data_IF_631023938758
#
_entry.id   IF_631023938758
#
_cell.length_a   1.000
_cell.length_b   1.000
_cell.length_c   1.000
_cell.angle_alpha   90.00
_cell.angle_beta   90.00
_cell.angle_gamma   90.00
#
_symmetry.space_group_name_H-M   'P 1'
#
loop_
_entity.id
_entity.type
_entity.pdbx_description
1 polymer ?
#
# COMPACT_ATOMS: atom_id res chain seq x y z
N UNK A 1 -64.67 44.77 4.39
CA UNK A 1 -64.06 43.86 4.06
C UNK A 1 -62.85 43.50 3.12
N UNK A 2 -61.83 43.18 3.73
CA UNK A 2 -60.18 43.03 3.02
C UNK A 2 -59.72 41.62 3.09
N UNK A 3 -59.81 41.17 2.57
CA UNK A 3 -58.95 39.67 2.37
C UNK A 3 -57.07 40.19 2.27
N UNK A 4 -56.38 39.51 3.25
CA UNK A 4 -55.38 39.71 3.03
C UNK A 4 -54.70 38.13 2.44
N UNK A 5 -54.44 37.76 1.54
CA UNK A 5 -54.04 36.71 1.12
C UNK A 5 -52.41 36.46 1.44
N UNK A 6 -52.15 35.56 2.33
CA UNK A 6 -50.71 35.09 2.90
C UNK A 6 -49.89 34.27 1.90
N UNK A 7 -49.21 34.59 0.89
CA UNK A 7 -48.39 33.56 -0.03
C UNK A 7 -46.97 33.44 1.08
N UNK A 8 -47.51 32.05 1.41
CA UNK A 8 -46.35 30.91 2.02
C UNK A 8 -45.22 30.89 1.39
N UNK A 9 -43.99 31.26 0.55
CA UNK A 9 -43.34 30.94 0.07
C UNK A 9 -42.05 30.06 0.66
N UNK A 10 -42.58 28.97 0.15
CA UNK A 10 -41.78 28.01 0.95
C UNK A 10 -39.97 27.51 -0.04
N UNK A 11 -39.27 28.26 0.90
CA UNK A 11 -37.84 27.70 0.55
C UNK A 11 -37.43 26.97 0.50
N UNK A 12 -37.30 25.62 -0.47
CA UNK A 12 -36.56 24.59 -0.44
C UNK A 12 -34.94 24.67 -1.02
N UNK A 13 -34.23 24.75 0.02
CA UNK A 13 -33.10 24.49 0.47
C UNK A 13 -32.62 23.33 -0.36
N UNK A 14 -32.55 23.18 -1.46
CA UNK A 14 -31.27 21.80 -1.99
C UNK A 14 -29.75 22.41 -1.68
N UNK A 15 -29.92 21.17 -0.71
CA UNK A 15 -28.49 20.55 -0.05
C UNK A 15 -27.68 20.23 -0.94
N UNK A 16 -26.98 21.08 -1.70
CA UNK A 16 -26.49 20.32 -2.86
C UNK A 16 -25.16 19.78 -2.39
N UNK A 17 -25.11 18.56 -2.09
CA UNK A 17 -23.60 17.61 -1.84
C UNK A 17 -23.01 17.92 -2.31
N UNK A 18 -21.87 18.50 -2.54
CA UNK A 18 -20.81 18.53 -3.29
C UNK A 18 -19.84 17.26 -3.19
N UNK A 19 -19.95 16.31 -3.74
CA UNK A 19 -18.82 15.31 -3.51
C UNK A 19 -17.67 16.00 -3.95
N UNK A 20 -16.83 16.18 -2.76
CA UNK A 20 -15.59 16.74 -3.23
C UNK A 20 -14.63 15.11 -3.60
N UNK A 21 -14.68 15.42 -5.38
CA UNK A 21 -13.57 14.92 -5.72
C UNK A 21 -12.08 15.17 -5.55
N UNK A 22 -11.79 14.31 -4.37
CA UNK A 22 -10.29 14.14 -3.32
C UNK A 22 -9.22 14.96 -4.15
N UNK A 23 -8.93 16.33 -4.36
CA UNK A 23 -7.68 16.29 -4.81
C UNK A 23 -6.68 15.98 -4.07
N UNK A 24 -5.71 15.35 -4.74
CA UNK A 24 -4.14 14.85 -4.49
C UNK A 24 -3.79 15.74 -3.02
N UNK A 25 -3.83 15.77 -1.85
CA UNK A 25 -2.91 16.53 -1.28
C UNK A 25 -0.83 16.02 -0.66
N UNK A 26 0.08 16.37 -1.05
CA UNK A 26 1.43 15.69 -1.03
C UNK A 26 1.03 15.60 0.87
N UNK A 27 1.92 14.59 1.06
CA UNK A 27 2.47 14.42 2.95
C UNK A 27 3.18 15.55 2.98
N UNK A 28 2.83 15.83 4.48
CA UNK A 28 3.46 16.98 4.93
C UNK A 28 4.85 16.40 5.60
N UNK A 29 5.77 15.53 4.79
CA UNK A 29 6.71 15.12 5.72
C UNK A 29 8.37 15.64 4.60
N UNK A 30 9.81 15.64 5.32
CA UNK A 30 10.62 16.43 5.28
C UNK A 30 11.19 15.81 3.37
N UNK A 31 12.04 16.47 2.48
CA UNK A 31 12.63 14.96 1.54
C UNK A 31 13.78 15.03 2.30
N UNK A 32 14.59 13.81 1.46
CA UNK A 32 15.77 13.48 1.92
C UNK A 32 16.00 12.09 2.19
N UNK A 33 16.85 11.39 3.50
CA UNK A 33 17.55 10.50 3.08
C UNK A 33 16.13 9.77 4.54
N UNK A 34 15.30 8.83 4.24
CA UNK A 34 14.38 7.66 5.21
C UNK A 34 15.35 6.73 5.81
N UNK A 35 14.57 6.64 6.93
CA UNK A 35 14.87 5.10 7.22
C UNK A 35 13.50 4.28 7.75
N UNK A 36 13.57 3.44 6.47
CA UNK A 36 12.34 2.84 6.98
C UNK A 36 12.21 1.13 6.87
N UNK A 37 11.24 1.01 8.35
CA UNK A 37 11.28 -0.66 8.75
C UNK A 37 9.95 -0.77 9.03
N UNK A 38 10.11 -2.56 7.83
CA UNK A 38 9.03 -2.67 7.31
C UNK A 38 8.66 -4.40 8.05
N UNK A 39 7.78 -4.31 8.92
CA UNK A 39 7.60 -5.90 9.23
C UNK A 39 6.31 -6.19 8.70
N UNK A 40 6.26 -7.64 7.39
CA UNK A 40 5.99 -8.42 7.26
C UNK A 40 5.26 -9.53 7.57
N UNK A 41 3.81 -9.71 7.77
CA UNK A 41 3.39 -11.23 7.87
C UNK A 41 2.94 -11.59 6.33
N UNK A 42 2.69 -12.99 5.78
CA UNK A 42 2.51 -13.64 4.83
C UNK A 42 1.24 -14.88 5.65
N UNK A 43 -0.17 -14.86 5.01
CA UNK A 43 -0.51 -16.44 5.61
C UNK A 43 -1.48 -16.75 4.83
N UNK A 44 -1.93 -18.11 4.41
CA UNK A 44 -2.95 -18.51 3.17
C UNK A 44 -1.56 -18.89 2.11
N UNK A 45 -0.53 -18.88 2.09
CA UNK A 45 0.31 -19.12 0.56
C UNK A 45 -0.09 -20.30 0.61
N UNK A 46 -0.08 -20.59 -0.89
CA UNK A 46 0.02 -22.24 -1.43
C UNK A 46 1.59 -22.82 -0.96
N UNK A 47 1.11 -23.82 -0.50
CA UNK A 47 2.27 -24.87 -0.45
C UNK A 47 3.39 -25.02 -1.46
N UNK A 48 4.96 -25.18 -1.51
CA UNK A 48 6.07 -25.03 -1.99
C UNK A 48 5.36 -26.20 -3.24
N UNK A 49 5.36 -25.61 -4.37
CA UNK A 49 5.25 -26.45 -5.57
C UNK A 49 6.06 -27.60 -5.65
N UNK A 50 5.81 -28.72 -6.16
CA UNK A 50 6.57 -29.85 -5.93
C UNK A 50 7.94 -29.91 -6.97
N UNK A 51 7.92 -29.26 -7.94
CA UNK A 51 9.06 -29.09 -8.44
C UNK A 51 10.26 -28.17 -7.88
N UNK A 52 9.43 -27.18 -7.35
CA UNK A 52 10.46 -26.29 -6.15
C UNK A 52 10.83 -27.09 -5.26
N UNK A 53 10.01 -28.39 -4.78
CA UNK A 53 10.58 -29.20 -3.41
C UNK A 53 11.64 -30.30 -4.26
N UNK A 54 11.58 -30.55 -5.36
CA UNK A 54 12.42 -31.70 -5.95
C UNK A 54 13.79 -30.68 -6.41
N UNK A 55 13.96 -29.54 -6.29
CA UNK A 55 15.35 -28.36 -6.56
C UNK A 55 15.14 -28.34 -5.03
N UNK A 56 14.60 -28.05 -3.82
CA UNK A 56 15.07 -28.61 -2.50
C UNK A 56 15.98 -29.47 -2.13
N UNK A 57 15.48 -30.85 -2.47
CA UNK A 57 15.62 -31.91 -1.77
C UNK A 57 16.98 -32.34 -2.81
N UNK A 58 17.31 -31.70 -3.67
CA UNK A 58 19.10 -32.04 -4.97
C UNK A 58 19.98 -30.92 -3.86
N UNK A 59 19.18 -30.06 -2.90
CA UNK A 59 20.23 -29.06 -2.62
C UNK A 59 20.81 -29.55 -1.13
N UNK A 60 22.68 -29.22 -0.81
CA UNK A 60 23.52 -29.67 -0.17
C UNK A 60 22.42 -29.32 1.03
N UNK A 61 23.02 -30.25 2.25
CA UNK A 61 21.94 -29.73 3.25
C UNK A 61 21.82 -28.39 4.27
N UNK A 62 22.90 -27.97 4.14
CA UNK A 62 23.32 -26.77 4.67
C UNK A 62 22.49 -25.23 3.57
N UNK A 63 22.82 -25.58 2.45
CA UNK A 63 21.85 -24.52 1.67
C UNK A 63 20.48 -25.23 1.81
N UNK A 64 20.08 -26.25 1.83
CA UNK A 64 19.03 -26.27 1.57
C UNK A 64 18.15 -25.94 3.28
N UNK A 65 19.21 -25.78 4.24
CA UNK A 65 18.42 -25.27 5.44
C UNK A 65 18.32 -23.91 5.43
N UNK A 66 19.15 -23.37 4.83
CA UNK A 66 19.20 -21.10 4.69
C UNK A 66 18.00 -21.52 3.79
N UNK A 67 17.94 -22.08 2.45
CA UNK A 67 16.73 -21.78 1.58
C UNK A 67 15.31 -21.87 2.66
N UNK A 68 14.58 -23.14 3.14
CA UNK A 68 14.04 -23.63 4.11
C UNK A 68 13.64 -22.53 4.95
N UNK A 69 14.97 -22.33 5.92
CA UNK A 69 14.53 -20.74 6.53
C UNK A 69 14.00 -19.82 6.29
N UNK A 70 14.56 -19.16 5.07
CA UNK A 70 14.09 -18.00 4.26
C UNK A 70 12.82 -18.49 3.66
N UNK A 71 12.54 -19.56 3.14
CA UNK A 71 11.05 -19.88 2.85
C UNK A 71 10.13 -19.74 3.68
N UNK A 72 10.48 -20.39 5.07
CA UNK A 72 9.60 -20.22 6.62
C UNK A 72 9.48 -18.82 6.79
N UNK A 73 10.40 -18.25 6.67
CA UNK A 73 10.24 -16.68 7.58
C UNK A 73 9.67 -15.96 6.48
N UNK A 74 9.74 -16.25 5.04
CA UNK A 74 8.93 -15.11 4.42
C UNK A 74 6.85 -15.46 4.29
N UNK A 75 7.06 -16.89 4.34
CA UNK A 75 5.67 -17.60 4.02
C UNK A 75 5.25 -18.59 5.39
N UNK A 76 5.92 -18.75 6.44
CA UNK A 76 5.54 -19.70 7.32
C UNK A 76 4.35 -18.87 8.47
N UNK A 77 3.90 -17.09 8.07
CA UNK A 77 2.88 -16.30 8.92
C UNK A 77 4.31 -15.94 10.00
N UNK A 78 5.17 -15.93 10.27
CA UNK A 78 6.13 -15.63 11.28
C UNK A 78 6.47 -14.06 10.46
N UNK A 79 6.35 -13.13 11.23
CA UNK A 79 6.75 -11.65 10.93
C UNK A 79 8.37 -11.78 10.31
N UNK A 80 8.27 -10.61 9.65
CA UNK A 80 9.64 -11.01 8.97
C UNK A 80 10.19 -9.10 9.10
N UNK A 81 11.06 -8.98 9.71
CA UNK A 81 11.42 -7.43 10.00
C UNK A 81 12.53 -7.61 8.74
N UNK A 82 12.68 -6.13 7.88
CA UNK A 82 13.42 -5.29 7.09
C UNK A 82 13.35 -4.13 7.32
N UNK A 83 15.14 -3.38 7.16
CA UNK A 83 14.84 -2.32 7.42
C UNK A 83 15.95 -1.82 6.06
N UNK A 84 15.33 -0.49 5.44
CA UNK A 84 16.01 -0.01 4.66
C UNK A 84 16.20 1.43 4.65
N UNK A 85 16.97 1.80 3.45
CA UNK A 85 17.00 3.38 2.99
C UNK A 85 16.57 3.86 2.31
N UNK A 86 15.61 4.72 1.64
CA UNK A 86 14.92 5.62 1.03
C UNK A 86 15.71 6.65 0.84
N UNK A 87 15.17 7.83 -0.45
CA UNK A 87 15.14 8.58 -0.59
C UNK A 87 14.42 9.59 -1.58
N UNK A 88 13.62 9.90 -0.06
CA UNK A 88 12.38 10.72 -0.36
C UNK A 88 12.46 12.14 -1.35
N UNK A 89 12.11 12.47 -2.67
CA UNK A 89 12.27 13.62 -3.58
C UNK A 89 10.95 14.49 -3.29
N UNK A 90 11.16 15.83 -3.54
CA UNK A 90 10.01 16.35 -3.42
C UNK A 90 8.85 16.16 -4.76
N UNK A 91 9.30 15.21 -6.06
CA UNK A 91 8.67 14.84 -7.01
C UNK A 91 8.39 13.76 -6.61
N UNK A 92 8.22 12.75 -5.87
CA UNK A 92 7.76 11.57 -5.09
C UNK A 92 6.98 12.17 -4.26
N UNK A 93 6.23 13.20 -3.50
CA UNK A 93 5.82 13.90 -2.96
C UNK A 93 4.41 14.78 -3.99
N UNK A 94 4.99 15.29 -4.69
CA UNK A 94 3.93 16.00 -5.24
C UNK A 94 3.05 15.20 -6.69
N UNK A 95 3.77 14.14 -6.95
CA UNK A 95 3.01 13.26 -7.63
C UNK A 95 1.58 12.16 -7.00
N UNK A 96 0.62 12.13 -7.38
CA UNK A 96 -0.01 11.06 -7.11
C UNK A 96 0.30 9.76 -7.54
N UNK A 97 1.50 9.44 -6.58
CA UNK A 97 2.27 7.96 -7.33
C UNK A 97 1.70 6.82 -7.58
N UNK A 98 0.14 6.58 -7.40
CA UNK A 98 -0.60 5.63 -7.69
C UNK A 98 -1.43 6.28 -8.66
N UNK A 99 -1.78 7.53 -9.13
CA UNK A 99 -2.10 7.53 -10.00
C UNK A 99 -1.86 7.04 -11.56
N UNK A 100 -0.53 6.65 -11.80
CA UNK A 100 -0.38 5.97 -12.97
C UNK A 100 -0.98 5.02 -13.26
N UNK A 101 -2.14 4.16 -13.83
CA UNK A 101 -2.27 3.33 -14.13
C UNK A 101 -1.04 2.65 -15.06
N UNK A 102 -0.72 1.62 -14.86
CA UNK A 102 0.36 0.18 -15.05
C UNK A 102 -0.65 -0.57 -16.08
N UNK A 103 -0.49 -0.48 -17.52
CA UNK A 103 -1.48 -1.46 -18.42
C UNK A 103 -2.32 -2.52 -17.67
N UNK A 104 -2.36 -3.31 -16.63
CA UNK A 104 -2.79 -3.85 -15.72
C UNK A 104 -3.21 -3.92 -14.16
N UNK A 105 -2.70 -2.76 -13.74
CA UNK A 105 -3.31 -2.03 -12.15
C UNK A 105 -4.13 -1.11 -12.40
N UNK A 106 -5.10 -1.26 -11.61
CA UNK A 106 -6.21 0.28 -11.39
C UNK A 106 -5.71 0.57 -9.50
N UNK A 107 -5.35 1.59 -9.68
CA UNK A 107 -5.10 2.39 -8.27
C UNK A 107 -6.39 3.45 -7.93
N UNK A 108 -6.77 3.47 -6.89
CA UNK A 108 -7.72 4.68 -6.54
C UNK A 108 -7.13 5.26 -5.50
N UNK A 109 -7.37 6.66 -5.11
CA UNK A 109 -7.05 7.20 -3.94
C UNK A 109 -8.17 7.38 -2.94
N UNK A 110 -8.45 7.10 -2.13
CA UNK A 110 -9.79 7.43 -1.42
C UNK A 110 -9.92 8.59 -0.69
N UNK A 111 -8.32 8.63 -0.09
CA UNK A 111 -8.20 10.59 0.64
C UNK A 111 -6.98 11.12 0.87
N UNK A 112 -6.78 11.85 0.60
CA UNK A 112 -5.09 11.94 0.44
C UNK A 112 -5.61 13.42 0.73
N UNK A 113 -4.48 13.82 2.30
CA UNK A 113 -4.65 15.16 3.63
C UNK A 113 -3.00 15.14 3.55
N UNK A 114 -2.86 15.97 4.02
CA UNK A 114 -1.08 16.43 4.14
C UNK A 114 -0.88 15.54 5.30
N UNK A 115 -1.52 14.66 5.86
CA UNK A 115 -1.19 14.03 7.26
C UNK A 115 -1.46 12.43 6.79
N UNK A 116 -2.57 12.03 5.97
CA UNK A 116 -3.09 10.80 5.43
C UNK A 116 -3.30 10.64 4.13
N UNK A 117 -2.88 9.69 3.67
CA UNK A 117 -3.14 9.08 2.24
C UNK A 117 -3.37 8.04 2.58
N UNK A 118 -5.13 7.10 1.49
CA UNK A 118 -5.38 6.21 1.58
C UNK A 118 -5.56 5.37 0.20
N UNK A 119 -4.64 4.70 -0.19
CA UNK A 119 -4.87 3.83 -1.74
C UNK A 119 -5.68 2.57 -1.60
N UNK A 120 -6.79 2.38 -2.49
CA UNK A 120 -7.08 1.29 -2.89
C UNK A 120 -6.66 0.49 -4.27
N UNK A 121 -6.22 -0.31 -4.74
CA UNK A 121 -6.32 -1.16 -6.01
C UNK A 121 -6.17 -2.55 -6.27
N UNK A 122 -6.19 -2.44 -7.40
CA UNK A 122 -6.14 -3.91 -7.68
C UNK A 122 -5.00 -4.24 -8.30
N UNK A 123 -4.38 -5.84 -7.96
CA UNK A 123 -3.08 -6.08 -8.33
C UNK A 123 -3.55 -6.62 -9.49
N UNK A 124 -1.33 -5.92 -10.63
CA UNK A 124 -1.41 -6.55 -11.42
C UNK A 124 -1.03 -7.81 -11.67
N UNK A 125 -1.77 -8.87 -12.58
CA UNK A 125 -1.30 -10.07 -12.74
C UNK A 125 -0.39 -9.40 -14.29
N UNK A 126 0.73 -9.78 -14.56
CA UNK A 126 1.70 -9.88 -15.53
C UNK A 126 1.32 -10.81 -16.82
N UNK A 127 0.42 -10.99 -16.85
CA UNK A 127 0.43 -12.44 -17.87
C UNK A 127 0.35 -13.90 -17.45
N UNK A 128 1.50 -13.96 -16.79
CA UNK A 128 1.83 -15.09 -16.26
C UNK A 128 1.19 -15.73 -15.13
N UNK A 129 0.41 -14.92 -14.67
CA UNK A 129 -0.81 -15.31 -13.51
C UNK A 129 -1.96 -15.73 -13.93
N UNK A 130 -2.44 -15.80 -15.10
CA UNK A 130 -3.61 -16.05 -15.82
C UNK A 130 -4.54 -16.85 -14.60
N UNK A 131 -5.61 -16.01 -14.04
CA UNK A 131 -6.73 -16.24 -13.21
C UNK A 131 -6.20 -16.12 -11.49
N UNK A 132 -5.24 -15.53 -11.43
CA UNK A 132 -4.75 -14.82 -9.76
C UNK A 132 -5.64 -13.18 -10.04
N UNK A 133 -6.32 -13.03 -9.23
CA UNK A 133 -6.91 -11.47 -8.76
C UNK A 133 -6.67 -11.21 -6.90
N UNK A 134 -5.93 -10.06 -6.96
CA UNK A 134 -5.93 -9.61 -6.08
C UNK A 134 -6.13 -7.69 -5.83
N UNK A 135 -6.06 -7.28 -4.10
CA UNK A 135 -6.66 -6.39 -3.99
C UNK A 135 -5.48 -5.70 -3.13
N UNK A 136 -5.50 -4.38 -3.05
CA UNK A 136 -4.13 -3.99 -1.38
C UNK A 136 -5.15 -2.62 -1.22
N UNK A 137 -4.73 -2.56 0.04
CA UNK A 137 -5.25 -1.38 0.69
C UNK A 137 -4.04 -0.93 1.53
N UNK A 138 -3.83 0.30 1.06
CA UNK A 138 -2.61 1.08 1.57
C UNK A 138 -2.82 2.35 2.48
N UNK A 139 -2.68 2.12 3.62
CA UNK A 139 -2.74 3.36 3.98
C UNK A 139 -1.42 4.17 4.36
N UNK A 140 -1.05 5.41 5.20
CA UNK A 140 -0.16 6.24 5.39
C UNK A 140 -0.72 7.59 6.04
N UNK A 141 0.01 7.66 7.69
CA UNK A 141 0.21 8.52 8.44
C UNK A 141 1.04 9.32 8.58
N UNK A 142 0.98 10.56 8.37
CA UNK A 142 2.63 11.57 8.86
C UNK A 142 1.83 11.69 10.43
N UNK A 143 2.76 10.92 11.10
CA UNK A 143 3.19 11.60 12.44
C UNK A 143 3.44 13.29 12.62
N UNK A 144 4.74 13.38 12.18
CA UNK A 144 5.30 14.89 11.86
C UNK A 144 6.35 14.72 10.69
N UNK A 145 6.55 15.47 10.67
CA UNK A 145 7.41 16.05 9.35
C UNK A 145 8.66 15.10 9.45
N UNK A 146 9.16 14.38 10.51
CA UNK A 146 10.09 13.54 9.89
C UNK A 146 9.68 11.86 10.60
N UNK A 147 8.47 11.54 10.99
CA UNK A 147 8.14 10.09 10.91
C UNK A 147 7.06 10.23 10.59
N UNK A 148 6.84 9.08 9.71
CA UNK A 148 5.59 8.79 9.26
C UNK A 148 5.15 7.08 9.72
N UNK A 149 4.04 6.75 9.47
CA UNK A 149 3.20 5.20 10.04
C UNK A 149 2.87 4.33 8.80
N UNK A 150 2.81 3.39 8.24
CA UNK A 150 2.04 2.97 7.12
C UNK A 150 1.65 1.26 7.45
N UNK A 151 0.88 1.22 6.56
CA UNK A 151 -0.33 -0.12 6.34
C UNK A 151 -0.48 -0.41 5.24
N UNK A 152 0.28 -1.84 4.82
CA UNK A 152 -0.28 -2.55 3.42
C UNK A 152 -1.19 -3.67 3.63
N UNK A 153 -2.19 -4.07 3.28
CA UNK A 153 -2.96 -5.18 3.77
C UNK A 153 -3.48 -5.59 2.22
N UNK A 154 -2.59 -6.66 1.54
CA UNK A 154 -3.04 -7.43 0.09
C UNK A 154 -3.72 -8.88 0.32
N UNK A 155 -4.70 -8.67 -0.73
CA UNK A 155 -5.40 -10.13 -0.60
C UNK A 155 -5.33 -10.80 -2.06
N UNK A 156 -4.51 -12.10 -2.04
CA UNK A 156 -4.35 -12.68 -3.39
C UNK A 156 -5.20 -13.44 -3.66
N UNK A 157 -5.98 -14.03 -4.78
CA UNK A 157 -6.73 -15.24 -4.96
C UNK A 157 -6.55 -15.80 -6.24
N UNK A 158 -6.18 -16.96 -6.05
CA UNK A 158 -6.15 -18.01 -7.00
C UNK A 158 -5.54 -19.26 -6.91
N UNK A 159 -6.40 -19.93 -7.96
CA UNK A 159 -6.76 -21.78 -8.12
C UNK A 159 -7.16 -22.19 -7.01
N UNK A 160 -8.25 -21.64 -6.55
CA UNK A 160 -9.12 -21.90 -5.24
C UNK A 160 -8.50 -21.43 -3.82
N UNK A 161 -7.51 -20.62 -3.67
CA UNK A 161 -6.64 -20.60 -2.34
C UNK A 161 -6.78 -19.00 -2.18
N UNK A 162 -6.27 -18.26 -0.62
CA UNK A 162 -6.71 -17.07 -0.60
C UNK A 162 -5.37 -16.94 0.23
N UNK A 163 -4.58 -15.78 -0.06
CA UNK A 163 -3.43 -14.92 0.11
C UNK A 163 -3.17 -14.24 0.82
N UNK A 164 -3.36 -13.82 1.95
CA UNK A 164 -2.83 -12.62 2.81
C UNK A 164 -1.72 -12.05 3.34
N UNK A 165 -1.53 -10.76 2.55
CA UNK A 165 0.09 -10.14 2.96
C UNK A 165 -0.32 -9.23 3.89
N UNK A 166 -0.10 -8.85 5.27
CA UNK A 166 -0.18 -7.93 6.04
C UNK A 166 1.41 -6.56 6.00
N UNK A 167 1.68 -5.94 5.94
CA UNK A 167 2.88 -5.14 6.32
C UNK A 167 2.19 -3.73 7.06
N UNK A 168 3.37 -3.83 8.33
CA UNK A 168 3.23 -2.36 9.07
C UNK A 168 4.44 -1.60 8.82
N UNK A 169 4.71 -0.56 8.12
CA UNK A 169 5.76 0.25 8.48
C UNK A 169 5.94 1.37 8.96
N UNK A 170 7.32 1.61 9.53
CA UNK A 170 7.77 2.93 10.29
C UNK A 170 8.50 3.88 9.19
N UNK A 171 8.42 4.60 9.14
CA UNK A 171 9.43 6.00 8.73
C UNK A 171 9.98 6.79 9.45
N UNK A 172 11.55 6.84 9.19
CA UNK A 172 12.18 7.90 10.39
C UNK A 172 13.01 8.95 9.09
N UNK A 173 13.21 10.23 9.28
CA UNK A 173 13.84 10.91 8.16
C UNK A 173 14.89 10.99 9.15
N UNK A 174 16.16 10.64 8.12
CA UNK A 174 17.40 11.06 8.72
C UNK A 174 18.22 12.19 8.22
N UNK A 175 18.30 12.53 7.52
CA UNK A 175 18.87 14.17 6.71
C UNK A 175 18.47 14.75 5.51
N UNK A 176 18.49 15.43 5.20
CA UNK A 176 18.66 16.27 3.72
C UNK A 176 18.70 15.14 2.54
N UNK A 177 20.37 14.74 2.60
CA UNK A 177 20.93 14.53 1.89
C UNK A 177 20.60 13.35 1.58
N UNK A 178 20.44 12.82 0.24
CA UNK A 178 20.36 11.42 0.04
C UNK A 178 22.24 11.26 -0.92
N UNK A 179 22.19 9.79 0.21
CA UNK A 179 23.64 9.42 -1.16
C UNK A 179 23.58 8.79 -1.94
N UNK A 180 24.67 8.90 -3.13
CA UNK A 180 24.34 8.22 -4.61
C UNK A 180 23.72 6.88 -4.64
N UNK A 181 24.17 5.77 -3.66
CA UNK A 181 24.39 4.80 -3.44
C UNK A 181 22.06 4.53 -3.16
N UNK A 182 21.74 5.04 -2.80
CA UNK A 182 20.32 5.49 -2.08
C UNK A 182 19.42 5.77 -3.44
N UNK A 183 18.11 4.88 -4.17
CA UNK A 183 17.52 5.59 -4.73
C UNK A 183 15.45 5.58 -3.92
#
# INVERSE_FOLDING_TARGET
MRNVLFVAASCLLASVVMAATGQFQPLNVKTGLWQITEISTATGLPPIPPDMQAKLDQMPPEQRAKVEEMIKSRYGGTPHTTTYKKCVKKEDLDKDAFSKPTDKCTWTTLSSTGNDVEVRGTLCTDGKNEGMKGDADIKIHVVDSENATGTVHITVTGNGQTSNINNTMTGKWLGATCPADVN
#
